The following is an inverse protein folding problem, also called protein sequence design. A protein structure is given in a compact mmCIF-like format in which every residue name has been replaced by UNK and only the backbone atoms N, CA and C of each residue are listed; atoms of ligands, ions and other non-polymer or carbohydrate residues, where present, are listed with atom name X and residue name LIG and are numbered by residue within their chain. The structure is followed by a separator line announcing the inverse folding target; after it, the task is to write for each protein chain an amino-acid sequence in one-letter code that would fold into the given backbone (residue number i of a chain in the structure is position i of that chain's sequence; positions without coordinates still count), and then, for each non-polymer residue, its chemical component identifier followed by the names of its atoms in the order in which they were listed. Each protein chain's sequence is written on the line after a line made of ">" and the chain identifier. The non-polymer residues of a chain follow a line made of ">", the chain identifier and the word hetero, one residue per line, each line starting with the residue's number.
data_IF_470060178577
#
_entry.id   IF_470060178577
#
_cell.length_a   1.000
_cell.length_b   1.000
_cell.length_c   1.000
_cell.angle_alpha   90.00
_cell.angle_beta   90.00
_cell.angle_gamma   90.00
#
_symmetry.space_group_name_H-M   'P 1'
#
loop_
_entity.id
_entity.type
_entity.pdbx_description
1 polymer ?
#
# COMPACT_ATOMS: atom_id res chain seq x y z
N UNK A 1 27.43 44.22 15.74
CA UNK A 1 28.41 44.10 14.89
C UNK A 1 27.53 42.77 13.98
N UNK A 2 26.61 43.16 13.15
CA UNK A 2 26.14 42.11 11.87
C UNK A 2 26.47 41.27 11.60
N UNK A 3 27.42 39.69 11.60
CA UNK A 3 27.86 39.20 10.89
C UNK A 3 26.76 38.26 9.87
N UNK A 4 26.64 39.38 9.06
CA UNK A 4 25.76 38.36 8.27
C UNK A 4 26.45 37.10 6.78
N UNK A 5 26.92 36.59 7.45
CA UNK A 5 27.70 35.29 6.58
C UNK A 5 26.98 35.11 5.57
N UNK A 6 27.92 34.98 4.49
CA UNK A 6 27.32 34.46 3.25
C UNK A 6 27.82 33.12 3.40
N UNK A 7 27.10 31.87 2.22
CA UNK A 7 27.68 30.82 2.13
C UNK A 7 27.10 30.46 0.86
N UNK A 8 27.94 29.48 0.27
CA UNK A 8 27.93 28.29 -0.84
C UNK A 8 27.87 26.99 -0.64
N UNK A 9 27.47 26.23 -1.57
CA UNK A 9 27.70 24.53 -1.54
C UNK A 9 29.32 24.56 -1.51
N UNK A 10 29.50 23.42 -0.65
CA UNK A 10 30.58 23.17 0.37
C UNK A 10 31.40 24.55 0.84
N UNK A 11 30.98 25.41 1.20
CA UNK A 11 31.47 26.53 2.29
C UNK A 11 30.26 26.89 2.91
N UNK A 12 30.31 26.72 4.11
CA UNK A 12 28.95 26.77 5.20
C UNK A 12 30.05 27.56 6.15
N UNK A 13 29.57 28.92 6.00
CA UNK A 13 29.94 29.64 7.28
C UNK A 13 28.64 30.65 8.03
N UNK A 14 27.83 30.08 8.12
CA UNK A 14 26.71 30.22 8.86
C UNK A 14 26.95 30.02 10.14
N UNK A 15 26.51 31.51 10.95
CA UNK A 15 26.09 31.59 12.68
C UNK A 15 25.59 30.21 12.88
N UNK A 16 25.35 29.44 14.34
CA UNK A 16 24.02 29.12 14.99
C UNK A 16 23.13 29.44 14.76
N UNK A 17 22.02 28.86 14.85
CA UNK A 17 20.61 28.86 14.44
C UNK A 17 20.57 30.28 13.05
N UNK A 18 21.05 29.53 12.15
CA UNK A 18 20.93 29.90 10.93
C UNK A 18 21.26 28.61 9.95
N UNK A 19 20.93 28.42 8.82
CA UNK A 19 21.19 27.65 7.56
C UNK A 19 21.97 28.19 6.45
N UNK A 20 22.03 27.70 5.77
CA UNK A 20 22.49 28.12 4.33
C UNK A 20 21.89 27.63 3.18
N UNK A 21 21.06 28.86 2.75
CA UNK A 21 20.05 27.87 2.02
C UNK A 21 20.79 28.27 0.29
N UNK A 22 22.00 28.02 -0.40
CA UNK A 22 22.61 27.97 -1.56
C UNK A 22 22.06 26.62 -1.79
N UNK A 23 22.03 26.32 -3.22
CA UNK A 23 22.01 25.01 -3.96
C UNK A 23 23.24 24.91 -5.09
N UNK A 24 23.68 26.15 -5.14
CA UNK A 24 25.07 26.21 -5.82
C UNK A 24 25.85 26.50 -5.28
N UNK A 25 27.09 27.77 -5.95
CA UNK A 25 28.71 27.85 -5.92
C UNK A 25 28.29 29.58 -5.63
N UNK A 26 26.98 30.13 -6.19
CA UNK A 26 26.77 31.54 -5.64
C UNK A 26 27.05 31.43 -4.19
N UNK A 27 27.30 32.88 -3.84
CA UNK A 27 27.35 33.15 -2.63
C UNK A 27 26.08 33.65 -2.04
N UNK A 28 25.02 33.09 -0.51
CA UNK A 28 23.79 33.05 -0.38
C UNK A 28 23.56 33.62 0.97
N UNK A 29 22.70 34.69 1.29
CA UNK A 29 23.10 34.93 2.70
C UNK A 29 22.36 34.17 3.58
N UNK A 30 22.88 33.55 4.49
CA UNK A 30 22.67 32.75 5.58
C UNK A 30 20.90 33.43 5.99
N UNK A 31 20.27 32.40 6.55
CA UNK A 31 18.93 32.48 6.60
C UNK A 31 18.77 31.99 8.17
N UNK A 32 17.74 32.62 8.65
CA UNK A 32 17.54 31.95 10.40
C UNK A 32 16.75 31.14 9.88
N UNK A 33 17.40 30.04 11.03
CA UNK A 33 16.26 28.50 11.04
C UNK A 33 14.70 28.97 11.33
N UNK A 34 14.04 28.27 10.47
CA UNK A 34 12.87 27.88 10.70
C UNK A 34 12.19 26.83 10.27
N UNK A 35 10.93 26.59 10.49
CA UNK A 35 9.93 25.38 10.28
C UNK A 35 10.36 25.16 8.31
N UNK A 36 10.37 26.58 8.14
CA UNK A 36 9.99 26.66 6.42
C UNK A 36 11.60 26.42 5.50
N UNK A 37 12.67 25.76 6.10
CA UNK A 37 13.76 25.14 5.59
C UNK A 37 13.49 24.48 4.96
N UNK A 38 14.04 24.07 3.72
CA UNK A 38 13.79 23.16 2.67
C UNK A 38 14.16 21.09 3.18
N UNK A 39 13.81 20.37 2.65
CA UNK A 39 13.76 19.10 3.16
C UNK A 39 15.25 18.75 2.64
N UNK A 40 16.54 18.20 3.76
CA UNK A 40 17.99 17.93 3.65
C UNK A 40 18.82 19.31 3.83
N UNK A 41 18.12 20.23 4.43
CA UNK A 41 19.10 21.26 4.41
C UNK A 41 18.84 21.41 6.52
N UNK A 42 19.72 22.22 6.74
CA UNK A 42 19.35 22.39 8.17
C UNK A 42 20.19 23.27 9.22
N UNK A 43 19.98 23.90 10.22
CA UNK A 43 20.37 24.77 11.20
C UNK A 43 22.09 24.61 11.32
N UNK A 44 22.73 25.40 11.55
CA UNK A 44 24.32 25.17 11.64
C UNK A 44 24.12 25.27 13.71
N UNK A 45 24.65 23.95 14.09
CA UNK A 45 23.96 23.61 15.67
C UNK A 45 25.46 23.88 16.62
N UNK A 46 26.44 23.65 15.50
CA UNK A 46 28.16 24.95 16.03
C UNK A 46 27.82 25.61 14.82
N UNK A 47 29.32 25.84 15.12
CA UNK A 47 30.08 26.99 14.11
C UNK A 47 30.22 26.33 12.79
N UNK A 48 29.59 26.34 11.67
CA UNK A 48 29.76 25.83 10.15
C UNK A 48 29.16 24.61 10.07
N UNK A 49 28.66 24.06 11.11
CA UNK A 49 28.30 22.81 11.12
C UNK A 49 27.14 22.34 11.16
N UNK A 50 25.87 22.20 10.04
CA UNK A 50 25.03 22.19 9.88
C UNK A 50 24.28 20.20 10.12
N UNK A 51 23.26 20.43 11.12
CA UNK A 51 22.53 19.30 11.47
C UNK A 51 21.29 19.11 9.75
N UNK A 52 21.41 18.36 9.04
CA UNK A 52 19.83 17.97 8.33
C UNK A 52 18.73 18.21 8.99
N UNK A 53 17.70 18.59 8.36
CA UNK A 53 16.17 18.82 8.69
C UNK A 53 16.00 19.20 10.44
N UNK A 54 17.38 19.69 10.69
CA UNK A 54 17.11 20.23 11.94
C UNK A 54 16.50 21.94 12.23
N UNK A 55 15.69 22.46 12.68
CA UNK A 55 15.21 23.59 12.94
C UNK A 55 15.47 24.16 14.25
N UNK A 56 15.69 23.63 14.85
CA UNK A 56 16.17 24.21 16.14
C UNK A 56 17.60 22.78 17.15
N UNK A 57 18.65 23.59 17.63
CA UNK A 57 19.35 22.74 18.12
C UNK A 57 19.95 23.73 19.33
N UNK A 58 21.02 22.54 19.98
CA UNK A 58 21.96 23.03 21.72
C UNK A 58 23.28 22.45 21.26
N UNK A 59 24.37 23.07 20.93
CA UNK A 59 25.17 22.19 20.85
C UNK A 59 25.47 21.31 19.63
N UNK A 60 25.67 20.28 19.76
CA UNK A 60 25.78 19.18 18.73
C UNK A 60 24.58 17.98 18.80
N UNK A 61 23.52 19.03 19.39
CA UNK A 61 22.17 18.13 19.58
C UNK A 61 21.16 18.66 18.31
N UNK A 62 20.51 18.13 18.27
CA UNK A 62 18.97 18.61 17.03
C UNK A 62 18.09 18.63 18.40
N UNK A 63 17.35 19.67 18.73
CA UNK A 63 16.08 19.63 19.76
C UNK A 63 15.13 19.32 18.89
N UNK A 64 14.44 19.90 17.88
CA UNK A 64 13.31 19.96 16.84
C UNK A 64 13.90 19.89 15.53
N UNK A 65 13.48 18.35 14.78
CA UNK A 65 13.35 18.28 13.35
C UNK A 65 12.27 18.93 12.77
N UNK A 66 12.75 19.08 11.50
CA UNK A 66 11.30 19.73 10.40
C UNK A 66 10.06 18.55 10.30
N UNK A 67 9.09 18.76 10.30
CA UNK A 67 7.96 17.95 9.96
C UNK A 67 8.25 16.59 8.89
N UNK A 68 7.47 15.26 9.28
CA UNK A 68 8.35 14.48 8.82
C UNK A 68 9.25 13.77 9.03
N UNK A 69 10.06 14.20 10.42
CA UNK A 69 11.40 13.78 11.12
C UNK A 69 11.22 13.85 12.27
N UNK A 70 11.91 12.58 13.14
CA UNK A 70 12.17 12.65 14.55
C UNK A 70 13.17 13.15 14.78
N UNK A 71 13.65 13.63 16.15
CA UNK A 71 14.96 13.86 16.45
C UNK A 71 15.26 12.28 16.93
N UNK A 72 16.62 12.02 16.53
CA UNK A 72 17.34 10.61 17.52
C UNK A 72 18.47 10.92 17.75
N UNK A 73 19.22 11.34 19.24
CA UNK A 73 20.03 11.69 19.52
C UNK A 73 21.12 12.92 18.65
N UNK A 74 21.46 13.36 17.67
CA UNK A 74 22.36 13.96 17.26
C UNK A 74 21.26 14.71 16.05
N UNK A 75 20.59 13.92 15.59
CA UNK A 75 20.35 13.54 14.19
C UNK A 75 18.56 13.78 13.96
N UNK A 76 18.28 13.85 12.30
CA UNK A 76 16.75 14.02 12.46
C UNK A 76 16.69 12.48 11.47
N UNK A 77 15.78 12.00 11.84
CA UNK A 77 15.82 10.70 11.13
C UNK A 77 13.78 10.89 9.99
N UNK A 78 13.98 10.22 9.51
CA UNK A 78 12.71 10.46 8.55
C UNK A 78 11.51 9.23 9.36
N UNK A 79 10.59 9.76 9.25
CA UNK A 79 9.39 9.30 9.74
C UNK A 79 9.18 7.41 8.65
N UNK A 80 8.43 6.78 9.21
CA UNK A 80 7.81 5.39 8.57
C UNK A 80 7.29 6.27 7.54
N UNK A 81 6.87 5.58 6.04
CA UNK A 81 6.26 5.67 5.09
C UNK A 81 4.31 6.04 5.84
N UNK A 82 4.35 7.16 4.85
CA UNK A 82 2.55 7.79 5.02
C UNK A 82 2.62 8.67 6.91
N UNK A 83 3.73 8.28 7.01
CA UNK A 83 3.57 9.24 8.61
C UNK A 83 3.74 10.70 8.52
N UNK A 84 3.15 11.30 8.92
CA UNK A 84 3.53 13.45 8.93
C UNK A 84 4.27 13.00 10.06
N UNK A 85 4.50 12.85 11.12
CA UNK A 85 4.95 13.15 12.30
C UNK A 85 4.93 11.80 13.43
N UNK A 86 6.36 11.60 14.17
CA UNK A 86 6.47 10.54 14.81
C UNK A 86 6.84 11.26 15.58
N UNK A 87 7.22 10.47 16.68
CA UNK A 87 8.37 10.15 17.85
C UNK A 87 9.62 9.32 18.13
N UNK A 88 8.86 8.12 16.83
CA UNK A 88 10.11 7.15 16.71
C UNK A 88 9.81 6.74 15.40
N UNK A 89 10.95 5.56 14.92
CA UNK A 89 10.76 4.88 13.52
C UNK A 89 9.19 4.31 13.74
N UNK A 90 8.64 3.69 15.05
CA UNK A 90 7.66 2.96 15.04
C UNK A 90 6.44 3.56 15.93
N UNK A 91 6.49 4.63 16.38
CA UNK A 91 5.57 5.80 16.89
C UNK A 91 5.39 6.81 15.80
N UNK A 92 4.42 6.43 15.22
CA UNK A 92 3.44 7.36 14.74
C UNK A 92 2.81 7.90 15.55
N UNK A 93 1.98 9.64 15.19
CA UNK A 93 1.43 10.34 16.11
C UNK A 93 0.64 10.76 15.20
N UNK A 94 1.05 11.39 13.56
CA UNK A 94 0.23 11.68 12.74
C UNK A 94 -0.18 11.69 11.41
N UNK A 95 -0.69 11.10 10.51
CA UNK A 95 -0.57 10.50 8.92
C UNK A 95 -0.65 11.43 8.07
N UNK A 96 0.30 11.10 6.92
CA UNK A 96 -0.28 12.21 5.54
C UNK A 96 -1.20 12.13 5.40
N UNK A 97 -1.98 12.98 4.25
CA UNK A 97 -3.31 12.94 3.92
C UNK A 97 -3.04 11.39 2.72
N UNK A 98 -4.23 11.08 3.23
CA UNK A 98 -4.78 9.79 2.22
C UNK A 98 -3.81 8.71 3.00
N UNK A 99 -3.88 8.48 4.09
CA UNK A 99 -3.51 7.71 5.24
C UNK A 99 -4.49 7.43 6.38
N UNK A 100 -4.77 6.38 6.79
CA UNK A 100 -5.09 6.37 8.18
C UNK A 100 -4.20 5.64 9.06
N UNK A 101 -4.70 6.12 10.29
CA UNK A 101 -4.18 6.33 11.48
C UNK A 101 -4.31 5.12 12.75
N UNK A 102 -3.77 3.86 12.79
CA UNK A 102 -4.13 2.86 13.33
C UNK A 102 -3.15 2.66 15.11
N UNK A 103 -4.34 3.52 15.65
CA UNK A 103 -3.93 3.60 17.22
C UNK A 103 -3.43 2.84 17.99
N UNK A 104 -3.44 1.60 18.03
CA UNK A 104 -3.15 0.28 18.42
C UNK A 104 -1.21 0.20 17.91
N UNK A 105 -1.11 0.02 16.61
CA UNK A 105 -0.19 -0.14 16.04
C UNK A 105 0.59 0.81 15.81
N UNK A 106 0.06 2.59 16.43
CA UNK A 106 1.07 3.73 15.97
C UNK A 106 1.85 3.61 14.46
N UNK A 107 1.07 3.25 13.95
CA UNK A 107 1.27 3.04 12.41
C UNK A 107 -0.02 3.62 11.33
N UNK A 108 0.62 4.63 10.46
CA UNK A 108 -0.40 4.59 8.71
C UNK A 108 -0.20 3.68 8.14
N UNK A 109 -1.82 3.54 7.50
CA UNK A 109 -1.90 2.72 6.53
C UNK A 109 -2.72 3.46 5.18
N UNK A 110 -2.23 3.32 4.01
CA UNK A 110 -2.73 3.75 2.50
C UNK A 110 -4.54 3.71 2.81
N UNK A 111 -5.29 4.58 2.54
CA UNK A 111 -6.36 4.63 2.24
C UNK A 111 -6.62 3.42 0.38
N UNK A 112 -7.87 2.96 1.13
CA UNK A 112 -8.17 2.60 -0.58
C UNK A 112 -9.13 3.35 -1.03
N UNK A 113 -9.83 3.37 -2.10
CA UNK A 113 -11.21 4.12 -2.65
C UNK A 113 -11.66 3.21 -3.62
N UNK A 114 -10.73 1.89 -3.98
CA UNK A 114 -11.40 1.36 -4.92
C UNK A 114 -10.44 0.02 -4.93
N UNK A 115 -11.22 -1.49 -5.72
CA UNK A 115 -10.74 -2.35 -5.12
C UNK A 115 -9.28 -2.72 -5.59
N UNK A 116 -9.17 -1.97 -6.62
CA UNK A 116 -7.57 -1.76 -7.21
C UNK A 116 -6.57 -1.61 -6.61
N UNK A 117 -6.70 -0.23 -5.36
CA UNK A 117 -6.15 0.20 -4.54
C UNK A 117 -5.61 -0.86 -3.61
N UNK A 118 -5.80 -2.47 -3.32
CA UNK A 118 -5.57 -3.30 -2.78
C UNK A 118 -5.09 -4.75 -3.66
N UNK A 119 -5.32 -4.40 -4.48
CA UNK A 119 -4.94 -5.62 -5.33
C UNK A 119 -3.27 -6.20 -5.52
N UNK A 120 -2.11 -4.90 -4.73
CA UNK A 120 -0.68 -5.16 -4.89
C UNK A 120 -1.00 -6.13 -3.74
N UNK A 121 -1.61 -6.27 -2.91
CA UNK A 121 -1.77 -6.75 -1.57
C UNK A 121 -3.41 -8.30 -1.25
N UNK A 122 -2.11 -9.29 -1.96
CA UNK A 122 -3.17 -10.28 -2.25
C UNK A 122 -3.93 -10.85 -1.28
N UNK A 123 -5.60 -11.40 -1.24
CA UNK A 123 -5.93 -11.96 0.03
C UNK A 123 -6.84 -10.57 0.92
N UNK A 124 -6.74 -8.94 0.18
CA UNK A 124 -7.23 -8.19 0.46
C UNK A 124 -8.22 -7.54 -0.69
N UNK A 125 -9.25 -6.64 -0.18
CA UNK A 125 -10.21 -6.10 -0.59
C UNK A 125 -10.04 -4.56 -0.26
N UNK A 126 -11.00 -3.58 -0.75
CA UNK A 126 -11.02 -2.06 -0.28
C UNK A 126 -12.59 -2.36 0.69
N UNK A 127 -12.69 -2.02 1.69
CA UNK A 127 -13.85 -1.61 2.37
C UNK A 127 -14.21 -0.06 2.28
N UNK A 128 -15.32 0.13 1.16
CA UNK A 128 -15.14 1.38 1.52
C UNK A 128 -15.95 1.87 2.41
N UNK A 129 -16.56 1.48 3.62
CA UNK A 129 -16.92 2.33 4.79
C UNK A 129 -15.71 2.43 5.47
N UNK A 130 -14.70 1.75 5.85
CA UNK A 130 -14.16 2.28 6.30
C UNK A 130 -12.30 3.21 5.60
N UNK A 131 -12.75 2.82 4.33
CA UNK A 131 -11.48 2.86 2.88
C UNK A 131 -10.40 2.15 3.64
N UNK A 132 -9.99 1.13 4.33
CA UNK A 132 -9.23 0.24 4.48
C UNK A 132 -8.51 -1.40 4.06
N UNK A 133 -7.81 -1.47 3.01
CA UNK A 133 -7.57 -2.97 2.78
C UNK A 133 -7.43 -4.11 3.72
N UNK A 134 -8.91 -4.50 4.18
CA UNK A 134 -8.85 -5.62 4.54
C UNK A 134 -8.42 -7.15 4.05
N UNK A 135 -9.07 -7.93 4.95
CA UNK A 135 -8.49 -9.11 4.71
C UNK A 135 -9.83 -10.01 3.96
N UNK A 136 -9.72 -10.65 2.81
CA UNK A 136 -10.38 -11.81 2.25
C UNK A 136 -10.75 -12.81 3.29
N UNK A 137 -12.07 -12.76 3.00
CA UNK A 137 -12.69 -14.54 3.43
C UNK A 137 -11.38 -15.52 3.06
N UNK A 138 -12.05 -16.33 4.22
CA UNK A 138 -10.90 -17.53 3.56
C UNK A 138 -10.90 -18.46 2.57
N UNK A 139 -9.15 -18.55 2.30
CA UNK A 139 -8.96 -19.15 0.89
C UNK A 139 -8.82 -18.47 -0.42
N UNK A 140 -9.51 -17.47 -0.71
CA UNK A 140 -9.49 -16.81 -0.75
C UNK A 140 -8.13 -15.68 -1.84
N UNK A 141 -8.03 -15.85 -2.84
CA UNK A 141 -7.31 -14.85 -3.89
C UNK A 141 -7.49 -13.53 -3.83
N UNK A 142 -8.24 -13.58 -4.30
CA UNK A 142 -8.93 -11.85 -4.79
C UNK A 142 -10.47 -11.61 -4.53
N UNK A 143 -11.04 -10.98 -3.88
CA UNK A 143 -12.08 -10.81 -3.47
C UNK A 143 -12.92 -9.19 -3.40
N UNK A 144 -13.93 -8.92 -3.64
CA UNK A 144 -14.47 -7.53 -3.35
C UNK A 144 -15.29 -7.28 -2.07
N UNK A 145 -15.65 -8.05 -1.53
CA UNK A 145 -16.16 -8.30 0.05
C UNK A 145 -15.61 -9.48 0.48
N UNK A 146 -15.69 -9.31 2.21
CA UNK A 146 -14.92 -10.55 3.04
C UNK A 146 -15.61 -12.16 2.87
N UNK A 147 -17.42 -11.80 2.24
CA UNK A 147 -17.99 -13.16 1.62
C UNK A 147 -18.27 -13.37 0.39
N UNK A 148 -17.31 -12.52 -0.42
CA UNK A 148 -17.32 -12.42 -2.11
C UNK A 148 -15.92 -12.83 -2.64
N UNK A 149 -15.58 -13.66 -2.92
CA UNK A 149 -14.39 -14.32 -3.93
C UNK A 149 -14.83 -14.36 -5.00
N UNK A 150 -13.84 -13.52 -6.33
CA UNK A 150 -13.77 -14.09 -7.31
C UNK A 150 -12.35 -14.84 -8.08
N UNK A 151 -11.66 -15.51 -7.11
CA UNK A 151 -10.57 -16.64 -7.29
C UNK A 151 -10.11 -17.26 -6.09
N UNK A 152 -9.68 -18.35 -5.87
CA UNK A 152 -9.08 -19.29 -4.86
C UNK A 152 -7.88 -18.95 -4.92
N UNK A 153 -7.14 -19.42 -3.67
CA UNK A 153 -5.57 -19.22 -3.67
C UNK A 153 -4.61 -20.39 -4.52
N UNK A 154 -5.32 -21.51 -4.43
CA UNK A 154 -5.34 -22.40 -5.29
C UNK A 154 -6.55 -23.87 -6.07
N UNK A 155 -5.65 -24.59 -6.72
CA UNK A 155 -6.32 -25.24 -7.67
C UNK A 155 -7.58 -25.94 -6.78
N UNK A 156 -6.93 -26.31 -5.58
CA UNK A 156 -7.19 -27.32 -4.46
C UNK A 156 -9.01 -26.75 -3.52
N UNK A 157 -8.78 -25.55 -4.64
CA UNK A 157 -10.42 -24.95 -4.15
C UNK A 157 -11.27 -24.23 -5.19
N UNK A 158 -12.58 -24.94 -4.98
CA UNK A 158 -13.61 -24.27 -6.11
C UNK A 158 -14.43 -22.91 -5.79
N UNK A 159 -14.61 -22.22 -6.46
CA UNK A 159 -15.39 -21.37 -6.60
C UNK A 159 -16.53 -21.17 -6.58
N UNK A 160 -17.70 -21.17 -5.79
CA UNK A 160 -18.59 -21.23 -5.50
C UNK A 160 -19.19 -20.24 -6.46
N UNK A 161 -21.06 -20.19 -6.98
CA UNK A 161 -21.51 -19.40 -7.55
C UNK A 161 -21.76 -17.91 -6.34
N UNK A 162 -21.78 -18.22 -4.84
CA UNK A 162 -21.74 -17.19 -3.98
C UNK A 162 -20.42 -16.34 -3.65
N UNK A 163 -19.63 -16.81 -4.62
CA UNK A 163 -18.31 -16.27 -3.96
C UNK A 163 -17.54 -16.93 -3.16
N UNK A 164 -17.86 -18.03 -2.43
CA UNK A 164 -16.95 -18.66 -1.79
C UNK A 164 -16.48 -19.72 -2.04
N UNK A 165 -14.94 -19.61 -1.60
CA UNK A 165 -13.75 -20.69 -1.92
C UNK A 165 -13.84 -21.80 -0.54
N UNK A 166 -14.42 -23.46 -1.33
CA UNK A 166 -14.44 -24.03 -0.54
C UNK A 166 -13.24 -24.90 -0.94
N UNK A 167 -13.70 -26.53 -0.48
CA UNK A 167 -12.05 -27.14 -0.67
C UNK A 167 -13.08 -28.10 -1.68
N UNK A 168 -12.45 -27.99 -3.10
CA UNK A 168 -12.96 -28.82 -4.00
C UNK A 168 -12.39 -30.09 -3.86
N UNK A 169 -13.02 -30.77 -5.62
CA UNK A 169 -13.25 -32.24 -5.71
C UNK A 169 -11.62 -32.41 -5.94
N UNK A 170 -10.62 -33.51 -5.15
CA UNK A 170 -9.77 -33.96 -6.11
C UNK A 170 -9.86 -34.69 -7.63
N UNK A 171 -8.92 -34.22 -8.69
CA UNK A 171 -9.26 -34.73 -9.78
C UNK A 171 -10.22 -34.46 -10.75
N UNK A 172 -10.63 -33.73 -10.20
CA UNK A 172 -12.19 -32.91 -11.47
C UNK A 172 -11.54 -32.93 -12.63
N UNK A 173 -12.28 -34.11 -13.74
CA UNK A 173 -12.26 -33.70 -14.78
C UNK A 173 -12.73 -33.04 -16.06
N UNK A 174 -12.92 -32.61 -17.21
CA UNK A 174 -12.64 -31.37 -17.38
C UNK A 174 -14.75 -32.11 -18.38
N UNK A 175 -15.25 -30.77 -17.51
CA UNK A 175 -16.77 -31.24 -17.58
C UNK A 175 -17.22 -31.45 -16.19
N UNK A 176 -16.59 -31.38 -15.48
CA UNK A 176 -17.32 -31.85 -14.15
C UNK A 176 -17.32 -30.34 -13.21
N UNK A 177 -17.94 -30.51 -12.23
CA UNK A 177 -18.12 -29.18 -10.72
C UNK A 177 -18.29 -30.11 -10.08
N UNK A 178 -17.50 -29.14 -8.46
CA UNK A 178 -18.13 -30.00 -7.56
C UNK A 178 -19.19 -29.67 -6.42
N UNK A 179 -20.02 -30.27 -6.39
CA UNK A 179 -20.82 -30.07 -5.72
C UNK A 179 -21.09 -30.77 -3.96
N UNK A 180 -20.67 -29.94 -2.97
CA UNK A 180 -20.57 -30.75 -1.72
C UNK A 180 -19.48 -31.83 -1.39
N UNK A 181 -18.40 -31.49 -1.84
CA UNK A 181 -16.83 -32.35 -2.25
C UNK A 181 -17.31 -33.90 -2.93
N UNK A 182 -18.35 -33.24 -4.25
CA UNK A 182 -18.31 -34.58 -5.30
C UNK A 182 -18.35 -34.02 -6.04
N UNK A 183 -17.52 -35.08 -7.34
CA UNK A 183 -17.80 -34.77 -8.75
C UNK A 183 -19.03 -34.96 -9.32
N UNK A 184 -19.46 -34.43 -10.19
CA UNK A 184 -21.18 -33.74 -10.75
C UNK A 184 -20.74 -33.41 -12.28
N UNK A 185 -21.17 -33.77 -13.74
CA UNK A 185 -21.46 -33.53 -14.85
C UNK A 185 -21.59 -31.54 -14.74
N UNK A 186 -21.23 -30.87 -15.47
CA UNK A 186 -21.83 -29.93 -15.47
C UNK A 186 -22.93 -29.37 -16.25
N UNK A 187 -23.51 -28.67 -15.77
CA UNK A 187 -25.14 -28.09 -16.44
C UNK A 187 -25.32 -26.64 -16.07
N UNK A 188 -25.94 -26.10 -16.62
CA UNK A 188 -26.63 -24.64 -16.41
C UNK A 188 -26.96 -24.33 -15.03
N UNK A 189 -26.55 -23.92 -14.23
CA UNK A 189 -27.00 -23.62 -13.14
C UNK A 189 -26.17 -24.48 -11.78
N UNK A 190 -25.20 -24.43 -12.27
CA UNK A 190 -23.76 -25.39 -11.47
C UNK A 190 -23.77 -24.31 -9.82
N UNK A 191 -23.51 -24.98 -9.05
CA UNK A 191 -23.50 -24.36 -7.55
C UNK A 191 -21.89 -23.85 -7.41
N UNK A 192 -20.78 -24.79 -8.38
CA UNK A 192 -19.67 -24.20 -8.28
C UNK A 192 -19.01 -23.92 -9.43
N UNK A 193 -17.81 -23.59 -9.89
CA UNK A 193 -16.78 -23.60 -11.29
C UNK A 193 -17.08 -24.91 -11.42
N UNK A 194 -17.24 -24.93 -13.24
CA UNK A 194 -16.67 -26.05 -13.90
C UNK A 194 -15.65 -26.15 -14.31
N UNK A 195 -14.65 -27.36 -14.01
CA UNK A 195 -13.47 -27.83 -14.92
C UNK A 195 -13.71 -27.92 -15.72
N UNK A 196 -13.20 -26.33 -16.76
CA UNK A 196 -12.71 -26.63 -18.40
C UNK A 196 -11.61 -26.31 -18.94
N UNK A 197 -10.46 -27.23 -18.68
CA UNK A 197 -9.13 -27.32 -19.29
C UNK A 197 -8.33 -25.87 -18.10
N UNK A 198 -7.92 -24.97 -18.31
CA UNK A 198 -7.00 -24.05 -17.74
C UNK A 198 -8.14 -22.78 -17.91
N UNK A 199 -9.41 -22.67 -18.02
CA UNK A 199 -9.97 -21.18 -18.20
C UNK A 199 -11.08 -21.62 -16.51
N UNK A 200 -11.23 -20.47 -16.33
CA UNK A 200 -12.13 -20.18 -14.93
C UNK A 200 -13.50 -19.30 -14.75
N UNK A 201 -13.93 -19.71 -13.98
CA UNK A 201 -15.34 -18.93 -13.64
C UNK A 201 -16.86 -20.10 -14.74
N UNK A 202 -16.25 -21.03 -15.33
CA UNK A 202 -17.37 -21.60 -16.68
C UNK A 202 -18.52 -22.27 -15.59
N UNK A 203 -20.08 -21.94 -16.26
CA UNK A 203 -20.75 -22.69 -15.34
C UNK A 203 -21.07 -24.09 -16.65
N UNK A 204 -20.33 -24.55 -18.08
CA UNK A 204 -20.09 -25.29 -18.83
C UNK A 204 -19.31 -25.23 -19.41
N UNK A 205 -19.02 -26.53 -20.05
CA UNK A 205 -17.69 -26.59 -20.96
C UNK A 205 -18.09 -27.11 -22.46
N UNK A 206 -17.43 -26.47 -23.60
CA UNK A 206 -16.99 -27.19 -24.45
C UNK A 206 -16.06 -28.88 -24.25
N UNK A 207 -16.18 -29.60 -25.55
CA UNK A 207 -15.14 -30.74 -25.84
C UNK A 207 -14.14 -30.53 -25.50
N UNK A 208 -13.52 -29.42 -26.24
CA UNK A 208 -11.97 -28.61 -26.12
C UNK A 208 -11.66 -27.78 -24.75
N UNK A 209 -12.48 -28.00 -24.10
CA UNK A 209 -12.26 -27.58 -22.82
C UNK A 209 -12.25 -25.89 -22.73
N UNK A 210 -13.25 -25.29 -23.34
CA UNK A 210 -13.36 -24.13 -23.40
C UNK A 210 -15.00 -23.75 -22.60
N UNK A 211 -15.00 -22.76 -22.25
CA UNK A 211 -15.83 -22.22 -21.19
C UNK A 211 -17.39 -21.96 -22.16
N UNK A 212 -17.98 -22.58 -22.22
CA UNK A 212 -19.45 -22.41 -23.38
C UNK A 212 -20.70 -21.47 -22.68
N UNK A 213 -20.67 -21.22 -21.19
CA UNK A 213 -21.24 -20.12 -20.06
C UNK A 213 -20.49 -20.18 -19.18
N UNK A 214 -21.06 -18.95 -18.42
CA UNK A 214 -20.01 -18.33 -17.76
C UNK A 214 -20.97 -18.35 -16.34
N UNK A 215 -20.40 -18.44 -15.09
CA UNK A 215 -21.11 -18.64 -13.79
C UNK A 215 -21.83 -16.81 -14.11
N UNK A 216 -23.13 -16.73 -12.58
CA UNK A 216 -23.01 -15.56 -12.61
C UNK A 216 -22.74 -14.49 -12.08
N UNK A 217 -22.43 -12.78 -12.91
CA UNK A 217 -21.70 -12.01 -12.64
C UNK A 217 -20.27 -12.37 -13.57
N UNK A 218 -20.23 -13.03 -14.08
CA UNK A 218 -19.01 -13.18 -15.08
C UNK A 218 -19.69 -13.05 -16.83
N UNK A 219 -18.79 -12.62 -17.34
CA UNK A 219 -19.23 -12.29 -19.27
C UNK A 219 -18.23 -13.41 -19.90
N UNK A 220 -18.89 -14.03 -20.91
CA UNK A 220 -18.05 -14.34 -21.60
C UNK A 220 -17.55 -13.53 -22.50
N UNK A 221 -16.04 -14.01 -22.82
CA UNK A 221 -14.67 -13.35 -23.48
C UNK A 221 -14.90 -14.09 -24.82
N UNK A 222 -14.09 -13.29 -25.90
CA UNK A 222 -13.87 -14.03 -27.44
C UNK A 222 -12.61 -14.92 -26.22
N UNK A 223 -12.90 -16.67 -27.53
CA UNK A 223 -12.33 -17.85 -26.79
C UNK A 223 -12.73 -18.28 -25.48
N UNK A 224 -14.01 -17.84 -25.10
CA UNK A 224 -14.80 -18.91 -24.10
C UNK A 224 -14.34 -18.25 -22.72
N UNK A 225 -13.09 -17.61 -22.75
CA UNK A 225 -13.20 -17.18 -20.90
C UNK A 225 -13.97 -16.60 -20.45
N UNK A 226 -14.15 -16.88 -18.94
CA UNK A 226 -15.49 -16.11 -18.13
C UNK A 226 -14.65 -15.12 -17.14
N UNK A 227 -14.79 -14.04 -17.83
CA UNK A 227 -13.81 -12.47 -17.17
C UNK A 227 -15.22 -12.21 -16.22
N UNK A 228 -14.49 -11.25 -15.20
CA UNK A 228 -15.87 -10.82 -14.17
C UNK A 228 -16.44 -9.35 -15.39
N UNK A 229 -17.75 -8.86 -14.79
CA UNK A 229 -18.25 -7.73 -15.65
C UNK A 229 -17.45 -6.81 -14.70
N UNK A 230 -16.99 -5.60 -15.79
CA UNK A 230 -16.39 -4.45 -15.55
C UNK A 230 -17.64 -3.41 -14.62
#
# INVERSE_FOLDING_TARGET
>A
MTAKTYCSVGNNVCDINYYCPASGVLHETCQKCSIDIPVGYGCNCTAKKSIKNCIECRSRYCLKCLPGFYTNLTRCLKCTQGCKDCKSEYNCTRCEDGYIFNSARKICTPKCFTNTDCMDRKGKYCNLITNQCESCGPFCQWCISPSFCYSCISDQYTLTVSGICEMGCLNLQNGEYCKEGKAEPCFEGCTSACKCGEQKNCATCSLAGYCTSCLPHYQQEMFGACTQCS
#
